data_IF_080183154784
#
_entry.id   IF_080183154784
#
_cell.length_a   1.000
_cell.length_b   1.000
_cell.length_c   1.000
_cell.angle_alpha   90.00
_cell.angle_beta   90.00
_cell.angle_gamma   90.00
#
_symmetry.space_group_name_H-M   'P 1'
#
loop_
_entity.id
_entity.type
_entity.pdbx_description
1 polymer ?
#
# COMPACT_ATOMS: atom_id res chain seq x y z
N UNK A 1 -7.21 24.89 24.82
CA UNK A 1 -8.40 23.89 24.33
C UNK A 1 -7.06 22.53 24.77
N UNK A 2 -7.36 21.58 25.11
CA UNK A 2 -6.14 20.60 25.27
C UNK A 2 -6.15 19.78 23.69
N UNK A 3 -5.07 19.79 23.36
CA UNK A 3 -4.57 18.85 22.73
C UNK A 3 -4.74 17.49 22.83
N UNK A 4 -5.91 16.53 22.91
CA UNK A 4 -5.42 15.68 23.58
C UNK A 4 -5.14 14.31 22.53
N UNK A 5 -4.02 13.61 23.29
CA UNK A 5 -3.07 12.96 22.41
C UNK A 5 -3.95 11.92 21.90
N UNK A 6 -4.38 11.64 20.49
CA UNK A 6 -4.62 10.35 19.94
C UNK A 6 -3.49 9.23 20.30
N UNK A 7 -4.30 8.22 21.35
CA UNK A 7 -3.74 7.01 21.98
C UNK A 7 -3.34 5.97 20.36
N UNK A 8 -1.91 5.43 20.88
CA UNK A 8 -1.29 4.74 19.95
C UNK A 8 -2.32 3.75 19.06
N UNK A 9 -3.24 3.14 19.97
CA UNK A 9 -4.30 1.92 19.82
C UNK A 9 -4.98 3.00 18.79
N UNK A 10 -5.75 3.89 18.55
CA UNK A 10 -6.08 4.52 17.83
C UNK A 10 -5.68 5.12 16.64
N UNK A 11 -3.87 5.13 16.52
CA UNK A 11 -3.50 5.00 15.42
C UNK A 11 -3.14 4.04 14.71
N UNK A 12 -3.13 3.06 15.50
CA UNK A 12 -3.04 1.25 14.75
C UNK A 12 -4.37 1.44 13.90
N UNK A 13 -5.52 1.51 14.43
CA UNK A 13 -6.88 1.24 14.19
C UNK A 13 -7.04 2.46 12.48
N UNK A 14 -6.12 3.78 12.61
CA UNK A 14 -6.31 4.27 11.69
C UNK A 14 -5.41 3.69 10.19
N UNK A 15 -4.55 2.92 10.97
CA UNK A 15 -3.33 3.04 9.59
C UNK A 15 -3.62 1.41 9.31
N UNK A 16 -5.31 0.69 9.78
CA UNK A 16 -5.68 -0.63 9.39
C UNK A 16 -6.54 0.18 8.09
N UNK A 17 -7.52 1.12 8.79
CA UNK A 17 -8.56 1.76 7.79
C UNK A 17 -7.64 2.05 6.87
N UNK A 18 -6.96 2.70 6.92
CA UNK A 18 -6.27 3.37 5.27
C UNK A 18 -6.06 2.49 4.61
N UNK A 19 -5.07 1.43 4.89
CA UNK A 19 -4.23 0.31 4.43
C UNK A 19 -5.42 -0.74 3.47
N UNK A 20 -6.54 -0.96 4.15
CA UNK A 20 -7.87 -1.97 3.59
C UNK A 20 -8.13 -0.90 2.58
N UNK A 21 -8.41 0.47 2.38
CA UNK A 21 -8.64 1.30 1.54
C UNK A 21 -8.10 1.57 -0.04
N UNK A 22 -6.49 1.44 0.64
CA UNK A 22 -5.79 1.30 -0.45
C UNK A 22 -5.55 -0.15 -1.40
N UNK A 23 -5.84 -1.64 -0.47
CA UNK A 23 -5.77 -2.56 -0.82
C UNK A 23 -6.94 -2.02 -2.00
N UNK A 24 -8.51 -1.94 -1.32
CA UNK A 24 -9.61 -1.93 -2.32
C UNK A 24 -9.29 -1.41 -3.50
N UNK A 25 -9.21 -0.02 -3.25
CA UNK A 25 -8.64 0.70 -4.62
C UNK A 25 -7.42 0.23 -5.37
N UNK A 26 -6.87 -0.79 -5.02
CA UNK A 26 -5.77 -1.42 -5.93
C UNK A 26 -6.54 -2.70 -6.83
N UNK A 27 -7.36 -3.11 -5.91
CA UNK A 27 -7.93 -4.56 -6.32
C UNK A 27 -8.73 -3.72 -7.65
N UNK A 28 -9.49 -2.75 -7.12
CA UNK A 28 -10.65 -2.11 -8.06
C UNK A 28 -10.20 -1.78 -9.08
N UNK A 29 -9.26 -0.79 -9.04
CA UNK A 29 -8.41 -0.85 -10.56
C UNK A 29 -7.32 -1.08 -11.39
N UNK A 30 -7.24 -2.42 -11.03
CA UNK A 30 -6.02 -3.54 -11.15
C UNK A 30 -6.16 -3.36 -12.73
N UNK A 31 -7.00 -3.55 -13.82
CA UNK A 31 -7.00 -3.50 -15.03
C UNK A 31 -6.26 -2.60 -15.35
N UNK A 32 -7.26 -1.24 -14.93
CA UNK A 32 -6.82 -0.15 -15.27
C UNK A 32 -5.40 0.35 -15.18
N UNK A 33 -4.97 0.21 -14.08
CA UNK A 33 -3.27 0.44 -13.43
C UNK A 33 -2.50 -0.37 -14.93
N UNK A 34 -2.70 -1.73 -14.76
CA UNK A 34 -2.24 -2.72 -16.11
C UNK A 34 -2.36 -1.90 -17.35
N UNK A 35 -3.51 -1.27 -17.97
CA UNK A 35 -3.39 -0.70 -19.14
C UNK A 35 -2.33 0.66 -19.51
N UNK A 36 -2.87 1.45 -17.96
CA UNK A 36 -2.13 2.70 -17.97
C UNK A 36 -0.30 2.56 -18.03
N UNK A 37 -0.47 1.00 -17.31
CA UNK A 37 2.10 0.77 -17.05
C UNK A 37 1.92 0.51 -18.86
N UNK A 38 0.75 -0.20 -19.50
CA UNK A 38 1.31 -0.70 -20.66
C UNK A 38 1.08 0.28 -21.84
N UNK A 39 0.11 1.01 -21.77
CA UNK A 39 -0.08 2.66 -22.67
C UNK A 39 1.56 3.72 -22.38
N UNK A 40 2.05 3.54 -21.34
CA UNK A 40 3.44 4.33 -21.08
C UNK A 40 4.56 3.35 -22.00
N UNK A 41 4.52 1.82 -21.94
CA UNK A 41 6.10 1.26 -21.99
C UNK A 41 5.44 0.25 -23.45
N UNK A 42 4.75 0.69 -24.22
CA UNK A 42 4.32 0.17 -25.00
C UNK A 42 5.13 -0.71 -26.10
N UNK A 43 6.17 -0.40 -25.98
CA UNK A 43 7.94 -0.38 -26.64
C UNK A 43 8.45 -1.47 -26.35
N UNK A 44 8.00 -2.15 -24.50
CA UNK A 44 8.55 -3.07 -23.80
C UNK A 44 7.83 -4.24 -23.67
N UNK A 45 7.09 -3.82 -22.97
CA UNK A 45 5.89 -5.27 -22.56
C UNK A 45 4.46 -5.03 -23.02
N UNK A 46 4.01 -6.01 -23.17
CA UNK A 46 2.57 -6.09 -23.17
C UNK A 46 1.64 -6.40 -22.28
N UNK A 47 0.53 -6.60 -22.00
CA UNK A 47 -0.45 -6.85 -20.81
C UNK A 47 -0.58 -8.25 -20.54
N UNK A 48 -0.40 -9.47 -21.45
CA UNK A 48 -0.48 -10.79 -20.85
C UNK A 48 1.05 -10.83 -20.16
N UNK A 49 1.99 -10.00 -20.64
CA UNK A 49 3.34 -10.23 -20.06
C UNK A 49 3.52 -9.71 -18.64
N UNK A 50 2.71 -8.72 -18.44
CA UNK A 50 2.40 -8.09 -17.23
C UNK A 50 2.02 -9.07 -16.44
N UNK A 51 0.59 -9.80 -16.76
CA UNK A 51 -0.06 -10.81 -15.75
C UNK A 51 0.79 -11.64 -15.48
N UNK A 52 1.55 -12.36 -16.59
CA UNK A 52 2.60 -13.78 -16.44
C UNK A 52 3.55 -13.37 -15.48
N UNK A 53 4.25 -11.77 -15.18
CA UNK A 53 5.61 -11.75 -14.81
C UNK A 53 5.76 -11.75 -13.51
N UNK A 54 4.20 -11.95 -12.50
CA UNK A 54 4.41 -11.65 -11.21
C UNK A 54 4.35 -10.21 -10.84
N UNK A 55 4.52 -9.39 -11.45
CA UNK A 55 4.55 -8.03 -11.29
C UNK A 55 3.30 -7.15 -10.67
N UNK A 56 2.53 -8.08 -10.50
CA UNK A 56 1.22 -7.86 -10.19
C UNK A 56 1.16 -8.02 -8.16
N UNK A 57 2.07 -9.53 -7.94
CA UNK A 57 2.17 -9.93 -6.50
C UNK A 57 3.37 -8.76 -5.87
N UNK A 58 2.78 -7.85 -4.80
CA UNK A 58 3.59 -7.04 -4.06
C UNK A 58 2.56 -6.41 -2.79
N UNK A 59 3.48 -6.46 -1.80
CA UNK A 59 3.35 -5.81 -0.46
C UNK A 59 3.07 -4.16 -0.38
N UNK A 60 2.01 -3.78 0.33
CA UNK A 60 1.59 -2.84 0.86
C UNK A 60 1.45 -2.20 2.25
N UNK A 61 2.17 -1.48 2.67
CA UNK A 61 2.29 -1.34 4.30
C UNK A 61 2.28 0.23 3.95
N UNK A 62 1.44 1.04 5.37
CA UNK A 62 1.44 2.35 5.95
C UNK A 62 2.00 2.67 6.96
N UNK A 63 3.20 3.55 7.40
CA UNK A 63 3.82 4.13 8.56
C UNK A 63 2.95 5.37 8.50
N UNK A 64 3.32 5.68 9.99
CA UNK A 64 2.63 7.25 10.74
C UNK A 64 3.60 7.33 11.00
N UNK A 65 3.95 8.81 10.53
CA UNK A 65 4.92 9.93 11.22
C UNK A 65 4.89 10.11 12.30
N UNK A 66 4.01 10.26 12.82
CA UNK A 66 3.38 10.58 14.29
C UNK A 66 4.33 9.74 15.05
N UNK A 67 4.45 8.43 14.87
CA UNK A 67 5.28 6.99 15.68
C UNK A 67 7.02 7.52 15.43
N UNK A 68 7.22 8.46 14.09
CA UNK A 68 8.74 8.50 14.00
C UNK A 68 8.87 9.35 14.87
N UNK A 69 8.97 10.29 16.73
CA UNK A 69 9.71 10.94 17.25
C UNK A 69 10.47 10.19 18.23
N UNK A 70 11.14 9.48 17.75
CA UNK A 70 11.83 8.54 18.68
C UNK A 70 13.03 7.38 17.88
N UNK A 71 12.64 6.78 16.56
CA UNK A 71 13.56 5.50 16.15
C UNK A 71 13.64 6.09 14.83
N UNK A 72 14.90 6.34 14.59
CA UNK A 72 15.65 6.21 12.76
C UNK A 72 15.79 4.66 12.83
N UNK A 73 15.16 3.91 12.47
CA UNK A 73 14.88 2.42 12.50
C UNK A 73 13.80 1.92 11.53
N UNK A 74 13.57 0.83 10.98
CA UNK A 74 12.60 -0.02 10.42
C UNK A 74 11.47 -0.83 11.77
N UNK A 75 11.17 0.36 12.23
CA UNK A 75 9.67 0.74 13.26
C UNK A 75 8.58 -1.00 13.15
N UNK A 76 8.64 -1.78 14.37
CA UNK A 76 8.32 -2.84 14.27
C UNK A 76 6.57 -2.60 14.08
N UNK A 77 6.11 -1.92 13.56
CA UNK A 77 4.60 -1.77 12.99
C UNK A 77 4.46 -2.26 11.97
N UNK A 78 4.74 -3.01 11.07
CA UNK A 78 4.32 -3.36 9.84
C UNK A 78 3.63 -4.07 9.52
N UNK A 79 2.34 -3.22 8.52
CA UNK A 79 1.40 -4.75 8.56
C UNK A 79 1.46 -4.81 6.91
N UNK A 80 1.78 -6.17 6.72
CA UNK A 80 1.97 -6.90 5.10
C UNK A 80 0.51 -6.84 5.11
N UNK A 81 0.17 -6.97 3.88
CA UNK A 81 -0.98 -7.19 3.04
C UNK A 81 -0.15 -7.82 1.88
N UNK A 82 -1.03 -9.99 1.58
CA UNK A 82 -0.37 -10.10 0.43
C UNK A 82 -1.64 -9.69 -0.73
N UNK A 83 -1.43 -9.04 -1.24
CA UNK A 83 -2.56 -8.99 -2.73
C UNK A 83 -2.46 -10.17 -3.75
N UNK A 84 -2.95 -10.99 -3.75
CA UNK A 84 -3.60 -11.82 -5.15
C UNK A 84 -2.75 -12.55 -5.47
N UNK A 85 -3.17 -13.73 -5.80
CA UNK A 85 -2.38 -15.03 -6.13
C UNK A 85 -3.65 -15.15 -8.01
#
# INVERSE_FOLDING_TARGET
MADNPISSELGDVWRDHVLKHVVAHLEANRDAIIDDFVAANADQIDRERVEQSGLLDFDVSITLHRDRKQSFGLGLNFFKANMIR
#
